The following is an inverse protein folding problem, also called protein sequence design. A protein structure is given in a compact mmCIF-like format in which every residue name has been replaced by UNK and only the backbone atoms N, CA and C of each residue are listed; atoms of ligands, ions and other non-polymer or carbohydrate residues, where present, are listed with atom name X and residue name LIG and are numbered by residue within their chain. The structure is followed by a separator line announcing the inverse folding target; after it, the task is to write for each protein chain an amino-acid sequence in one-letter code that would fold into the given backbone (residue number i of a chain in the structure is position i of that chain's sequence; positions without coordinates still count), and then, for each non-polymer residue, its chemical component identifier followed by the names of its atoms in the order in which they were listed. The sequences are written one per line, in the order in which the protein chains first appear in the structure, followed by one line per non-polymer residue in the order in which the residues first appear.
data_IF_548801573003
#
_entry.id   IF_548801573003
#
_cell.length_a   1.000
_cell.length_b   1.000
_cell.length_c   1.000
_cell.angle_alpha   90.00
_cell.angle_beta   90.00
_cell.angle_gamma   90.00
#
_symmetry.space_group_name_H-M   'P 1'
#
loop_
_entity.id
_entity.type
_entity.pdbx_description
1 polymer ?
#
# COMPACT_ATOMS: atom_id res chain seq x y z
N UNK A 1 0.03 24.63 -35.35
CA UNK A 1 -0.54 25.02 -34.20
C UNK A 1 0.74 25.49 -33.26
N UNK A 2 -0.09 26.10 -32.25
CA UNK A 2 1.29 27.19 -31.47
C UNK A 2 1.54 25.92 -30.02
N UNK A 3 2.75 25.17 -30.13
CA UNK A 3 3.63 25.03 -29.02
C UNK A 3 4.26 26.52 -28.30
N UNK A 4 2.88 26.83 -27.51
CA UNK A 4 3.06 28.52 -27.03
C UNK A 4 3.55 27.87 -25.36
N UNK A 5 4.84 28.77 -25.23
CA UNK A 5 5.24 29.83 -24.18
C UNK A 5 5.34 29.29 -22.54
N UNK A 6 3.98 28.01 -22.34
CA UNK A 6 4.22 28.15 -20.72
C UNK A 6 4.85 26.46 -20.54
N UNK A 7 5.86 26.12 -21.55
CA UNK A 7 6.79 24.95 -20.73
C UNK A 7 8.07 25.77 -20.19
N UNK A 8 8.02 27.37 -20.48
CA UNK A 8 9.32 27.43 -19.88
C UNK A 8 9.40 27.71 -18.28
N UNK A 9 8.15 28.02 -17.78
CA UNK A 9 7.87 28.85 -16.20
C UNK A 9 7.19 27.56 -15.30
N UNK A 10 6.39 26.11 -15.88
CA UNK A 10 5.81 25.56 -15.19
C UNK A 10 6.59 23.88 -15.31
N UNK A 11 7.16 23.58 -14.18
CA UNK A 11 7.48 22.25 -13.96
C UNK A 11 7.27 21.12 -12.60
N UNK A 12 6.53 20.18 -13.62
CA UNK A 12 5.91 19.33 -12.55
C UNK A 12 6.70 18.02 -12.11
N UNK A 13 6.44 17.04 -10.77
CA UNK A 13 6.47 16.15 -10.78
C UNK A 13 5.81 15.07 -10.34
N UNK A 14 5.78 13.89 -10.02
CA UNK A 14 4.57 12.88 -9.95
C UNK A 14 5.06 11.75 -9.62
N UNK A 15 4.54 11.01 -8.34
CA UNK A 15 4.94 9.82 -7.61
C UNK A 15 3.98 8.71 -7.90
N UNK A 16 4.02 7.39 -8.55
CA UNK A 16 3.02 6.87 -8.66
C UNK A 16 3.18 5.48 -7.73
N UNK A 17 1.99 5.15 -7.07
CA UNK A 17 2.29 3.97 -6.04
C UNK A 17 1.19 3.11 -6.37
N UNK A 18 1.93 1.33 -6.94
CA UNK A 18 1.37 0.75 -7.34
C UNK A 18 0.08 0.09 -6.32
N UNK A 19 -0.50 -0.61 -6.63
CA UNK A 19 -1.94 -1.61 -5.80
C UNK A 19 -0.87 -2.78 -4.86
N UNK A 20 0.31 -3.18 -5.15
CA UNK A 20 0.90 -3.71 -4.50
C UNK A 20 1.89 -3.20 -3.66
N UNK A 21 2.43 -1.68 -3.54
CA UNK A 21 3.18 -1.41 -2.80
C UNK A 21 2.05 -1.03 -1.39
N UNK A 22 0.95 -0.37 -2.34
CA UNK A 22 -0.03 0.04 -0.66
C UNK A 22 -0.62 -1.26 -0.26
N UNK A 23 -0.37 -2.32 -0.52
CA UNK A 23 -0.91 -3.64 0.04
C UNK A 23 0.86 -3.82 1.08
N UNK A 24 1.72 -3.68 0.21
CA UNK A 24 2.83 -4.28 1.05
C UNK A 24 3.03 -3.33 2.28
N UNK A 25 3.00 -2.05 2.29
CA UNK A 25 2.93 -1.49 3.36
C UNK A 25 1.56 -1.56 4.10
N UNK A 26 0.72 -1.57 3.92
CA UNK A 26 -0.63 -1.31 4.55
C UNK A 26 -0.74 -2.84 5.70
N UNK A 27 0.15 -3.94 5.10
CA UNK A 27 -0.45 -5.19 5.52
C UNK A 27 1.37 -5.99 6.01
N UNK A 28 2.14 -5.16 6.21
CA UNK A 28 3.30 -5.66 6.60
C UNK A 28 3.47 -5.73 8.20
N UNK A 29 4.45 -6.65 8.96
CA UNK A 29 4.56 -6.51 10.56
C UNK A 29 4.48 -5.53 10.60
N UNK A 30 4.94 -3.89 10.25
CA UNK A 30 4.68 -2.67 10.90
C UNK A 30 4.13 -2.06 10.20
N UNK A 31 2.96 -2.19 10.15
CA UNK A 31 1.49 -1.47 9.57
C UNK A 31 1.76 0.40 9.17
N UNK A 32 1.75 0.46 8.06
CA UNK A 32 1.50 1.68 7.82
C UNK A 32 0.49 2.07 6.71
N UNK A 33 -0.62 3.18 7.31
CA UNK A 33 -1.65 3.55 6.89
C UNK A 33 -1.80 4.34 5.88
N UNK A 34 -2.57 4.24 5.39
CA UNK A 34 -2.53 5.24 3.62
C UNK A 34 -2.32 6.36 4.01
N UNK A 35 -2.80 6.64 4.97
CA UNK A 35 -2.88 8.80 5.12
C UNK A 35 -0.96 8.59 5.37
N UNK A 36 -0.56 7.92 6.08
CA UNK A 36 0.94 8.12 6.17
C UNK A 36 2.10 7.59 4.66
N UNK A 37 1.31 6.72 4.42
CA UNK A 37 1.67 6.44 2.79
C UNK A 37 1.98 7.81 2.01
N UNK A 38 0.27 8.01 1.99
CA UNK A 38 0.07 9.63 1.48
C UNK A 38 1.14 10.80 1.65
N UNK A 39 1.28 10.96 2.49
CA UNK A 39 2.13 11.53 3.52
C UNK A 39 3.04 11.69 3.22
N UNK A 40 3.87 10.55 3.05
CA UNK A 40 5.23 10.32 3.19
C UNK A 40 5.48 10.75 1.29
N UNK A 41 4.63 9.53 0.21
CA UNK A 41 5.03 10.47 -0.94
C UNK A 41 5.07 11.63 -1.05
N UNK A 42 4.12 12.63 -0.97
CA UNK A 42 3.95 14.46 -1.01
C UNK A 42 5.60 14.89 -0.25
N UNK A 43 5.69 14.26 1.11
CA UNK A 43 6.96 14.57 1.61
C UNK A 43 8.30 14.58 0.68
N UNK A 44 8.52 13.61 -0.23
CA UNK A 44 9.55 13.10 -1.19
C UNK A 44 9.64 13.85 -2.05
N UNK A 45 8.72 14.12 -3.02
CA UNK A 45 7.91 14.93 -4.24
C UNK A 45 8.71 16.77 -3.73
N UNK A 46 8.36 16.98 -2.14
CA UNK A 46 8.70 17.94 -1.60
C UNK A 46 10.51 18.24 -1.60
N UNK A 47 10.99 17.05 -1.18
CA UNK A 47 12.23 16.84 -1.04
C UNK A 47 12.96 16.63 -2.16
N UNK A 48 12.34 15.82 -3.06
CA UNK A 48 13.06 15.80 -4.49
C UNK A 48 13.14 17.56 -5.37
N UNK A 49 12.10 18.54 -4.95
CA UNK A 49 12.39 19.78 -5.85
C UNK A 49 13.76 20.29 -4.47
N UNK A 50 13.31 20.65 -3.63
CA UNK A 50 14.98 20.73 -2.84
C UNK A 50 16.12 20.28 -3.24
N UNK A 51 15.92 19.20 -3.18
CA UNK A 51 17.39 18.41 -4.07
C UNK A 51 17.72 19.01 -5.39
N UNK A 52 16.83 18.72 -6.11
CA UNK A 52 17.15 19.79 -7.28
C UNK A 52 17.13 21.17 -7.21
N UNK A 53 17.29 21.75 -6.24
CA UNK A 53 17.90 23.19 -6.12
C UNK A 53 16.46 24.44 -6.82
N UNK A 54 15.33 23.94 -6.74
CA UNK A 54 14.54 24.25 -6.55
C UNK A 54 14.23 25.56 -5.63
N UNK A 55 13.97 26.57 -5.47
CA UNK A 55 14.20 27.50 -4.32
C UNK A 55 12.50 27.69 -4.10
N UNK A 56 11.94 26.83 -3.30
CA UNK A 56 10.80 26.73 -3.24
C UNK A 56 10.25 27.48 -1.28
N UNK A 57 9.49 28.57 -1.82
CA UNK A 57 9.32 29.46 -0.96
C UNK A 57 7.36 29.11 -0.03
N UNK A 58 6.90 28.59 -0.63
CA UNK A 58 5.31 28.67 -0.47
C UNK A 58 4.99 26.79 -0.89
N UNK A 59 4.70 26.11 -0.52
CA UNK A 59 4.05 24.80 -0.48
C UNK A 59 2.25 24.60 -0.30
N UNK A 60 1.43 24.50 -0.66
CA UNK A 60 0.07 24.31 -0.78
C UNK A 60 -0.36 22.86 -1.21
N UNK A 61 -0.93 22.54 -0.15
CA UNK A 61 -1.44 21.00 -0.40
C UNK A 61 -2.45 20.70 0.18
N UNK A 62 -3.39 19.77 -0.81
CA UNK A 62 -4.95 19.44 -0.67
C UNK A 62 -4.81 18.34 0.75
N UNK A 63 -5.48 18.40 1.78
CA UNK A 63 -6.13 17.43 2.43
C UNK A 63 -7.57 17.06 2.41
N UNK A 64 -7.76 15.60 2.84
CA UNK A 64 -9.51 15.20 2.98
C UNK A 64 -9.38 14.80 4.29
N UNK A 65 -8.73 15.23 4.88
CA UNK A 65 -8.71 15.05 6.51
C UNK A 65 -8.45 16.40 7.33
N UNK A 66 -7.77 16.44 8.97
CA UNK A 66 -8.30 17.40 9.44
C UNK A 66 -6.64 18.23 9.63
N UNK A 67 -6.97 19.29 9.05
CA UNK A 67 -5.30 20.16 8.84
C UNK A 67 -4.80 20.29 9.55
N UNK A 68 -4.63 20.27 10.71
CA UNK A 68 -3.75 21.10 11.34
C UNK A 68 -2.56 20.03 12.21
N UNK A 69 -2.78 18.81 12.67
CA UNK A 69 -1.78 17.33 12.44
C UNK A 69 -0.59 17.92 11.34
N UNK A 70 -1.51 17.54 9.91
CA UNK A 70 -0.75 17.37 8.87
C UNK A 70 0.02 18.53 8.54
N UNK A 71 -0.34 19.62 8.79
CA UNK A 71 0.59 21.34 8.81
C UNK A 71 1.45 21.14 9.67
N UNK A 72 0.97 20.86 10.53
CA UNK A 72 1.95 21.12 11.83
C UNK A 72 3.46 19.70 11.74
N UNK A 73 2.73 18.78 11.26
CA UNK A 73 3.86 17.34 10.78
C UNK A 73 4.87 18.06 9.62
N UNK A 74 4.46 18.56 8.28
CA UNK A 74 5.27 19.58 7.46
C UNK A 74 6.21 20.58 7.60
N UNK A 75 5.35 21.32 8.34
CA UNK A 75 5.97 22.47 9.23
C UNK A 75 7.53 22.36 9.59
N UNK A 76 7.23 21.16 10.76
CA UNK A 76 8.37 20.57 11.85
C UNK A 76 9.23 19.67 10.56
N UNK A 77 9.45 19.17 9.72
CA UNK A 77 10.61 18.80 8.60
C UNK A 77 10.90 19.56 7.83
N UNK A 78 10.59 20.35 7.49
CA UNK A 78 10.37 21.86 6.32
C UNK A 78 10.78 22.97 6.96
N UNK A 79 11.13 23.18 8.09
CA UNK A 79 11.55 24.29 8.78
C UNK A 79 11.96 25.36 7.45
N UNK A 80 11.57 26.86 7.62
CA UNK A 80 12.06 27.66 7.13
C UNK A 80 10.92 27.98 5.54
N UNK A 81 10.15 26.94 4.68
CA UNK A 81 9.22 27.15 4.29
C UNK A 81 7.49 27.25 4.58
N UNK A 82 7.51 28.38 4.17
CA UNK A 82 5.56 28.90 4.37
C UNK A 82 4.86 26.82 3.83
N UNK A 83 4.39 26.79 4.42
CA UNK A 83 3.82 25.75 4.58
C UNK A 83 1.88 25.78 4.54
N UNK A 84 1.16 25.72 3.39
CA UNK A 84 -0.69 25.99 3.90
C UNK A 84 -1.10 24.37 3.77
N UNK A 85 -2.17 23.50 4.35
CA UNK A 85 -2.81 22.77 4.10
C UNK A 85 -4.38 23.28 4.32
N UNK A 86 -4.78 22.77 3.29
CA UNK A 86 -6.17 23.39 3.15
C UNK A 86 -7.27 22.02 2.33
N UNK A 87 -8.17 22.20 2.94
CA UNK A 87 -9.54 21.22 2.07
C UNK A 87 -9.82 21.74 1.14
N UNK A 88 -10.25 20.70 -0.02
CA UNK A 88 -10.79 21.67 -1.41
C UNK A 88 -9.18 22.58 -1.96
N UNK A 89 -8.26 22.47 -1.58
CA UNK A 89 -7.01 23.52 -1.92
C UNK A 89 -7.37 23.51 -3.39
N UNK A 90 -7.49 22.76 -4.15
CA UNK A 90 -7.59 22.85 -5.77
C UNK A 90 -8.73 23.67 -6.22
N UNK A 91 -9.85 23.88 -5.40
CA UNK A 91 -10.10 24.97 -5.84
C UNK A 91 -10.11 26.48 -5.57
N UNK A 92 -9.16 26.32 -4.18
CA UNK A 92 -8.80 27.45 -3.51
C UNK A 92 -7.38 28.18 -4.60
N UNK A 93 -6.89 27.15 -4.70
CA UNK A 93 -5.28 27.74 -5.00
C UNK A 93 -4.71 27.11 -6.88
N UNK A 94 -4.74 27.94 -7.69
CA UNK A 94 -4.76 27.54 -9.28
C UNK A 94 -3.44 26.60 -9.26
N UNK A 95 -2.25 26.41 -8.52
CA UNK A 95 -1.38 25.52 -8.58
C UNK A 95 -1.46 24.12 -7.76
N UNK A 96 -2.70 24.14 -6.81
CA UNK A 96 -2.99 22.74 -6.21
C UNK A 96 -3.95 22.25 -7.47
N UNK A 97 -4.97 23.02 -8.17
CA UNK A 97 -5.67 22.36 -9.43
C UNK A 97 -5.09 22.23 -10.21
N UNK A 98 -3.82 22.65 -11.10
CA UNK A 98 -2.88 22.13 -12.05
C UNK A 98 -2.24 20.87 -11.62
N UNK A 99 -1.81 20.92 -10.11
CA UNK A 99 -1.00 19.37 -9.62
C UNK A 99 -2.38 18.51 -9.51
N UNK A 100 -3.57 18.74 -9.29
CA UNK A 100 -4.85 17.92 -9.35
C UNK A 100 -4.78 17.26 -10.60
N UNK A 101 -5.30 18.32 -12.02
CA UNK A 101 -4.71 17.45 -13.02
C UNK A 101 -4.20 16.85 -13.95
N UNK A 102 -2.86 17.51 -13.60
CA UNK A 102 -1.85 16.67 -13.75
C UNK A 102 -1.48 14.92 -13.19
N UNK A 103 -1.62 15.00 -11.38
CA UNK A 103 -2.28 13.77 -10.99
C UNK A 103 -3.06 12.91 -11.75
N UNK A 104 -4.53 13.66 -12.34
CA UNK A 104 -5.42 12.45 -13.29
C UNK A 104 -5.04 12.30 -14.48
N UNK A 105 -4.24 13.15 -15.01
CA UNK A 105 -3.93 13.20 -16.71
C UNK A 105 -2.57 11.57 -16.40
N UNK A 106 -1.86 11.94 -15.65
CA UNK A 106 -0.69 10.93 -15.59
C UNK A 106 -1.04 9.69 -15.31
N UNK A 107 -2.37 9.73 -14.44
CA UNK A 107 -2.75 8.30 -13.60
C UNK A 107 -3.16 8.23 -15.01
N UNK A 108 -4.69 8.41 -15.72
CA UNK A 108 -4.81 8.34 -16.60
C UNK A 108 -4.33 7.79 -18.02
N UNK A 109 -3.14 8.87 -18.48
CA UNK A 109 -2.66 8.44 -19.50
C UNK A 109 -1.92 6.93 -19.27
N UNK A 110 -1.18 6.43 -17.80
CA UNK A 110 -0.48 5.34 -17.85
C UNK A 110 -2.04 4.63 -18.16
N UNK A 111 -2.74 4.88 -17.45
CA UNK A 111 -4.26 3.77 -17.50
C UNK A 111 -4.66 3.49 -19.01
N UNK A 112 -4.72 4.72 -19.81
CA UNK A 112 -5.01 4.74 -20.87
C UNK A 112 -4.33 3.90 -22.12
N UNK A 113 -2.65 4.42 -21.71
CA UNK A 113 -1.40 3.24 -22.68
C UNK A 113 -1.82 1.86 -22.36
N UNK A 114 -1.96 1.09 -21.34
CA UNK A 114 -2.00 0.53 -20.48
C UNK A 114 -3.46 -0.25 -21.60
N UNK A 115 -4.23 0.91 -21.72
CA UNK A 115 -5.65 0.52 -22.74
C UNK A 115 -5.17 0.46 -24.11
N UNK A 116 -4.54 1.53 -24.56
CA UNK A 116 -5.02 1.66 -26.21
C UNK A 116 -3.88 1.35 -27.16
N UNK A 117 -2.82 0.79 -26.27
CA UNK A 117 -1.49 0.11 -26.91
C UNK A 117 -1.81 -1.15 -27.50
N UNK A 118 -2.31 -1.99 -28.29
CA UNK A 118 -2.51 -3.30 -28.61
C UNK A 118 -1.30 -4.35 -28.68
N UNK A 119 -0.29 -3.68 -27.99
CA UNK A 119 1.07 -4.62 -27.70
C UNK A 119 0.69 -4.21 -25.99
N UNK A 120 0.14 -3.53 -25.63
CA UNK A 120 0.18 -3.32 -24.06
C UNK A 120 -1.42 -3.88 -23.39
N UNK A 121 -2.29 -3.69 -24.43
CA UNK A 121 -3.91 -4.65 -24.41
C UNK A 121 -3.53 -5.90 -23.20
N UNK A 122 -1.90 -6.22 -23.27
CA UNK A 122 -1.69 -7.55 -22.62
C UNK A 122 -1.05 -6.36 -21.84
N UNK A 123 -1.45 -6.01 -20.66
CA UNK A 123 -1.27 -5.55 -19.79
C UNK A 123 -0.26 -6.56 -19.32
N UNK A 124 0.88 -7.36 -19.53
CA UNK A 124 1.07 -8.62 -19.26
C UNK A 124 1.24 -8.31 -17.58
N UNK A 125 0.56 -8.81 -17.00
CA UNK A 125 0.01 -9.27 -15.14
C UNK A 125 2.06 -10.21 -15.23
N UNK A 126 2.81 -9.75 -14.18
CA UNK A 126 3.82 -10.39 -13.60
C UNK A 126 3.41 -11.79 -13.56
N UNK A 127 1.91 -12.06 -13.06
CA UNK A 127 1.12 -13.67 -12.88
C UNK A 127 0.71 -13.77 -14.07
N UNK A 128 1.27 -13.59 -15.20
CA UNK A 128 0.70 -14.48 -16.81
C UNK A 128 -0.46 -14.51 -17.28
N UNK A 129 -1.20 -15.43 -17.77
CA UNK A 129 -2.27 -15.43 -18.16
C UNK A 129 -3.56 -15.12 -17.00
N UNK A 130 -3.94 -13.55 -16.64
CA UNK A 130 -5.27 -13.70 -15.68
C UNK A 130 -7.05 -14.02 -16.73
N UNK A 131 -7.52 -14.66 -16.04
CA UNK A 131 -8.66 -14.43 -16.76
C UNK A 131 -9.63 -12.95 -16.38
N UNK A 132 -9.87 -11.91 -17.15
CA UNK A 132 -10.10 -10.73 -17.11
C UNK A 132 -11.73 -10.63 -17.65
N UNK A 133 -12.32 -10.56 -16.97
CA UNK A 133 -14.13 -10.74 -17.73
C UNK A 133 -14.12 -9.73 -18.69
N UNK A 134 -14.97 -9.81 -19.74
CA UNK A 134 -15.58 -8.96 -20.94
C UNK A 134 -15.72 -7.66 -20.50
N UNK A 135 -16.22 -7.44 -19.59
CA UNK A 135 -16.56 -6.09 -18.87
C UNK A 135 -15.61 -5.47 -18.30
N UNK A 136 -14.48 -6.34 -18.44
CA UNK A 136 -13.07 -5.08 -17.69
C UNK A 136 -12.73 -5.20 -16.69
N UNK A 137 -12.14 -4.91 -15.75
CA UNK A 137 -11.92 -4.35 -14.13
C UNK A 137 -13.00 -3.25 -13.82
N UNK A 138 -13.73 -2.46 -14.43
CA UNK A 138 -14.10 -1.36 -14.66
C UNK A 138 -13.90 -0.16 -13.82
N UNK A 139 -14.10 0.51 -12.91
CA UNK A 139 -13.75 1.80 -12.46
C UNK A 139 -12.50 1.71 -10.92
N UNK A 140 -12.34 0.51 -10.24
CA UNK A 140 -12.09 0.08 -9.37
C UNK A 140 -12.78 0.72 -8.19
N UNK A 141 -13.46 1.14 -8.47
CA UNK A 141 -13.91 1.30 -6.84
C UNK A 141 -15.30 0.50 -6.32
N UNK A 142 -15.19 0.54 -5.03
CA UNK A 142 -15.93 -1.02 -4.32
C UNK A 142 -17.30 -0.76 -4.82
N UNK A 143 -17.45 0.11 -5.10
CA UNK A 143 -19.26 0.83 -5.16
C UNK A 143 -19.85 0.28 -6.53
N UNK A 144 -18.95 -0.28 -7.81
CA UNK A 144 -19.11 -0.32 -9.20
C UNK A 144 -19.15 -1.95 -9.45
N UNK A 145 -20.24 -2.39 -9.85
CA UNK A 145 -20.70 -3.42 -10.15
C UNK A 145 -19.67 -4.64 -11.22
N UNK A 146 -19.06 -3.81 -12.24
CA UNK A 146 -18.01 -4.80 -13.18
C UNK A 146 -16.63 -4.66 -11.76
N UNK A 147 -16.34 -3.95 -11.18
CA UNK A 147 -15.25 -3.92 -10.32
C UNK A 147 -15.70 -5.28 -9.34
N UNK A 148 -16.89 -5.29 -8.52
CA UNK A 148 -17.14 -6.46 -7.65
C UNK A 148 -17.01 -7.78 -8.17
N UNK A 149 -17.33 -7.61 -10.28
CA UNK A 149 -17.59 -8.69 -10.59
C UNK A 149 -16.16 -9.34 -11.07
N UNK A 150 -15.11 -8.74 -11.32
CA UNK A 150 -13.75 -8.77 -11.63
C UNK A 150 -13.04 -9.35 -10.41
N UNK A 151 -13.07 -8.88 -9.31
CA UNK A 151 -12.81 -9.13 -7.61
C UNK A 151 -13.71 -10.55 -7.48
N UNK A 152 -14.65 -11.11 -7.89
CA UNK A 152 -15.50 -12.76 -7.82
C UNK A 152 -14.71 -13.53 -9.00
N UNK A 153 -14.68 -12.77 -10.07
CA UNK A 153 -14.15 -13.78 -10.97
C UNK A 153 -12.72 -14.12 -11.11
N UNK A 154 -11.47 -13.54 -10.89
CA UNK A 154 -10.14 -12.83 -10.72
C UNK A 154 -9.20 -13.62 -9.64
N UNK A 155 -9.86 -14.13 -8.29
CA UNK A 155 -9.63 -14.75 -7.45
C UNK A 155 -9.06 -15.98 -7.15
N UNK A 156 -7.56 -16.12 -7.33
CA UNK A 156 -7.16 -17.46 -7.16
C UNK A 156 -7.09 -18.46 -5.84
N UNK A 157 -7.44 -19.51 -5.53
CA UNK A 157 -7.60 -20.57 -4.07
C UNK A 157 -6.47 -20.21 -3.92
N UNK A 158 -4.81 -20.58 -4.03
CA UNK A 158 -3.57 -20.30 -3.39
C UNK A 158 -2.93 -18.76 -3.27
N UNK A 159 -3.11 -18.11 -4.23
CA UNK A 159 -2.20 -16.49 -4.67
C UNK A 159 -3.14 -16.03 -4.31
N UNK A 160 -4.69 -15.75 -4.23
CA UNK A 160 -5.42 -14.35 -4.18
C UNK A 160 -6.08 -13.76 -5.62
N UNK A 161 -5.27 -12.24 -5.46
CA UNK A 161 -5.12 -11.29 -6.56
C UNK A 161 -4.13 -11.13 -7.22
N UNK A 162 -4.65 -10.55 -8.63
CA UNK A 162 -2.99 -10.16 -8.88
C UNK A 162 -2.98 -8.54 -8.39
N UNK A 163 -1.52 -8.26 -8.88
CA UNK A 163 -1.06 -7.24 -8.46
C UNK A 163 -1.66 -5.91 -8.66
N UNK A 164 -2.44 -5.93 -9.26
CA UNK A 164 -3.68 -4.69 -9.41
C UNK A 164 -4.19 -4.64 -8.51
N UNK A 165 -4.52 -5.60 -8.04
CA UNK A 165 -6.12 -5.72 -6.83
C UNK A 165 -5.18 -4.80 -5.32
N UNK A 166 -5.69 -4.00 -4.93
CA UNK A 166 -5.39 -3.65 -3.00
C UNK A 166 -5.89 -4.43 -2.13
N UNK A 167 -5.11 -5.05 -1.63
CA UNK A 167 -5.08 -7.04 -0.51
C UNK A 167 -5.73 -5.61 0.67
N UNK A 168 -5.00 -4.71 1.13
CA UNK A 168 -5.41 -3.90 2.27
C UNK A 168 -6.47 -3.35 1.73
N UNK A 169 -7.23 -3.52 0.94
CA UNK A 169 -8.86 -2.73 0.94
C UNK A 169 -9.93 -4.00 1.52
N UNK A 170 -10.59 -3.33 2.11
CA UNK A 170 -11.72 -4.15 3.12
C UNK A 170 -12.93 -5.37 2.05
N UNK A 171 -12.76 -4.58 0.71
CA UNK A 171 -13.68 -6.12 -0.30
C UNK A 171 -13.35 -6.64 -0.78
N UNK A 172 -11.18 -6.69 -0.71
CA UNK A 172 -10.74 -7.74 -1.33
C UNK A 172 -10.28 -8.68 -0.37
N UNK A 173 -10.32 -8.02 1.03
CA UNK A 173 -10.05 -9.08 2.08
C UNK A 173 -11.29 -10.02 2.68
N UNK A 174 -12.40 -9.51 2.42
CA UNK A 174 -13.03 -10.16 2.83
C UNK A 174 -13.57 -10.98 1.81
N UNK A 175 -13.68 -10.77 0.32
CA UNK A 175 -13.65 -11.86 -0.60
C UNK A 175 -12.58 -12.71 -0.76
N UNK A 176 -11.46 -12.19 -0.68
CA UNK A 176 -10.33 -13.70 -0.56
C UNK A 176 -10.78 -14.30 0.72
N UNK A 177 -11.07 -13.73 1.93
CA UNK A 177 -11.58 -14.84 2.85
C UNK A 177 -12.60 -16.25 2.86
N UNK A 178 -13.77 -15.39 1.77
CA UNK A 178 -14.33 -16.82 1.45
C UNK A 178 -14.45 -17.44 0.49
N UNK A 179 -13.48 -17.19 -0.43
CA UNK A 179 -13.00 -18.06 -1.85
C UNK A 179 -11.14 -18.63 -1.76
N UNK A 180 -10.69 -18.29 -0.89
CA UNK A 180 -9.16 -18.63 -1.13
C UNK A 180 -8.86 -19.39 -0.13
N UNK A 181 -8.12 -20.57 -0.04
CA UNK A 181 -7.68 -20.92 1.20
C UNK A 181 -7.39 -20.07 2.32
N UNK A 182 -7.56 -20.84 3.72
CA UNK A 182 -6.98 -19.98 4.72
C UNK A 182 -5.86 -19.75 5.01
N UNK A 183 -4.79 -18.86 4.45
CA UNK A 183 -3.54 -18.73 4.96
C UNK A 183 -3.31 -17.87 6.32
N UNK A 184 -2.61 -18.73 7.28
CA UNK A 184 -2.32 -18.46 8.63
C UNK A 184 -0.65 -17.52 9.00
N UNK A 185 -0.86 -16.15 9.17
CA UNK A 185 0.57 -15.64 9.21
C UNK A 185 1.08 -15.59 10.42
N UNK A 186 2.58 -15.63 10.85
CA UNK A 186 3.21 -15.64 11.86
C UNK A 186 2.39 -13.92 12.35
N UNK A 187 2.29 -14.46 14.00
CA UNK A 187 2.13 -13.21 14.41
C UNK A 187 2.71 -12.15 14.57
N UNK A 188 3.20 -10.83 14.26
CA UNK A 188 3.94 -9.71 14.97
C UNK A 188 3.48 -9.90 16.40
N UNK A 189 4.78 -10.76 17.68
CA UNK A 189 4.84 -10.86 18.70
C UNK A 189 3.28 -11.11 19.33
N UNK A 190 3.38 -12.14 19.40
CA UNK A 190 2.32 -12.69 20.80
C UNK A 190 3.29 -13.53 21.12
N UNK A 191 4.73 -13.24 21.45
CA UNK A 191 5.55 -13.90 22.59
C UNK A 191 4.82 -13.25 23.99
N UNK A 192 3.90 -14.48 24.58
CA UNK A 192 3.67 -14.09 25.67
C UNK A 192 4.73 -13.43 26.33
N UNK A 193 5.31 -12.53 26.87
CA UNK A 193 6.32 -12.16 27.92
C UNK A 193 6.07 -12.72 29.02
N UNK A 194 7.30 -13.76 29.38
CA UNK A 194 6.87 -14.59 30.62
C UNK A 194 7.19 -13.13 31.84
N UNK A 195 5.65 -13.14 32.00
CA UNK A 195 5.90 -12.46 33.46
C UNK A 195 6.79 -12.43 34.53
N UNK A 196 7.95 -11.93 34.95
CA UNK A 196 9.12 -12.48 35.59
C UNK A 196 8.50 -12.84 37.07
N UNK A 197 7.47 -13.19 37.49
CA UNK A 197 6.41 -14.41 37.86
C UNK A 197 6.19 -15.77 37.92
N UNK A 198 6.36 -15.69 36.48
CA UNK A 198 7.08 -17.03 36.16
C UNK A 198 8.39 -18.05 36.37
N UNK A 199 9.43 -16.80 36.28
CA UNK A 199 10.39 -17.23 37.27
C UNK A 199 10.99 -17.81 38.33
N UNK A 200 9.99 -17.33 39.36
CA UNK A 200 9.80 -17.51 40.69
C UNK A 200 8.95 -18.44 40.86
N UNK A 201 7.95 -19.17 40.14
CA UNK A 201 7.59 -20.80 40.46
C UNK A 201 8.37 -22.15 40.82
N UNK A 202 8.47 -22.65 41.97
CA UNK A 202 9.35 -23.35 42.52
C UNK A 202 8.73 -24.78 41.24
N UNK A 203 9.77 -25.36 40.74
CA UNK A 203 9.37 -26.69 39.46
C UNK A 203 9.48 -28.13 40.33
N UNK A 204 8.70 -28.64 40.42
CA UNK A 204 8.92 -29.75 40.78
C UNK A 204 9.26 -31.00 40.71
N UNK A 205 10.48 -31.88 40.62
CA UNK A 205 11.03 -32.12 39.55
C UNK A 205 10.23 -33.53 39.27
N UNK A 206 9.69 -33.71 37.73
CA UNK A 206 9.24 -34.62 37.00
C UNK A 206 10.85 -34.99 36.13
N UNK A 207 11.05 -35.70 36.40
CA UNK A 207 12.21 -36.09 35.13
C UNK A 207 11.26 -36.86 34.45
N UNK A 208 10.35 -36.24 33.67
CA UNK A 208 10.21 -36.80 32.54
C UNK A 208 11.32 -36.71 31.20
N UNK A 209 11.69 -37.35 30.08
CA UNK A 209 13.13 -37.40 29.62
C UNK A 209 12.72 -36.02 29.07
N UNK A 210 14.32 -34.95 29.07
CA UNK A 210 14.48 -33.59 28.82
C UNK A 210 15.10 -33.81 27.48
N UNK A 211 14.18 -33.39 26.18
CA UNK A 211 14.06 -33.37 25.45
C UNK A 211 15.70 -32.66 24.80
N UNK A 212 16.71 -32.72 24.33
CA UNK A 212 18.31 -32.04 24.20
C UNK A 212 17.70 -30.73 23.83
N UNK A 213 18.36 -29.58 24.40
CA UNK A 213 18.15 -28.47 23.96
C UNK A 213 18.23 -28.46 22.39
N UNK A 214 19.22 -28.97 21.47
CA UNK A 214 19.35 -29.36 20.16
C UNK A 214 18.24 -29.52 19.44
N UNK A 215 17.42 -30.07 20.00
CA UNK A 215 15.57 -30.74 19.34
C UNK A 215 14.85 -29.63 19.29
N UNK A 216 14.69 -28.90 20.30
CA UNK A 216 13.88 -27.82 20.86
C UNK A 216 14.21 -26.78 20.36
N UNK A 217 15.28 -26.52 20.13
CA UNK A 217 15.72 -24.94 19.30
C UNK A 217 15.72 -25.11 17.77
N UNK A 218 15.55 -26.13 17.35
CA UNK A 218 15.20 -26.58 16.01
C UNK A 218 14.19 -27.26 15.31
N UNK A 219 13.29 -26.97 16.56
CA UNK A 219 11.67 -27.45 16.22
C UNK A 219 11.95 -28.72 15.46
N UNK A 220 12.52 -29.98 16.30
CA UNK A 220 12.54 -30.82 15.57
C UNK A 220 11.71 -32.11 16.63
N UNK A 221 10.86 -32.90 16.09
CA UNK A 221 10.11 -33.90 16.35
C UNK A 221 10.25 -34.98 16.23
N UNK A 222 9.77 -36.24 17.19
CA UNK A 222 10.16 -37.24 16.25
C UNK A 222 8.46 -37.51 16.30
N UNK A 223 8.29 -38.45 14.99
CA UNK A 223 7.47 -39.37 14.33
C UNK A 223 6.67 -39.94 14.57
N UNK A 224 5.65 -39.87 15.62
CA UNK A 224 4.75 -40.87 16.32
C UNK A 224 3.85 -41.56 15.55
N UNK A 225 3.09 -40.51 15.33
CA UNK A 225 1.99 -41.50 13.56
C UNK A 225 2.24 -40.95 12.58
N UNK A 226 2.41 -41.70 11.29
CA UNK A 226 1.89 -41.67 9.88
C UNK A 226 0.67 -40.74 9.37
N UNK A 227 0.22 -40.44 10.47
CA UNK A 227 -1.52 -39.23 10.15
C UNK A 227 -0.62 -38.30 10.01
N UNK A 228 0.60 -37.78 10.23
CA UNK A 228 1.44 -36.33 10.40
C UNK A 228 2.16 -35.70 8.85
N UNK A 229 1.77 -36.51 7.73
CA UNK A 229 1.71 -36.22 6.58
C UNK A 229 1.10 -35.67 5.81
#
# INVERSE_FOLDING_TARGET
MKEGVMSKHFGYACQLVSAQMISAAMLRRTKCSLNKLSHNCAMELLKLAIENNINVVEVYVDTVGPKGPYQAMLCKKFPGIKIIVSEKADAKFPIVGAASIIAKVVFRSINNLVRRDKTLRNWAFPEGDINIPPSGYGSGYPGDPNTKNFLLETVDQVFGYPNLVRFSWKTAEVLLHKKAVRCKWSNPESTPGSTITSFFKPSGKNYSLMKSRYFIDRCLLNISKCSDF
#
